data_IF_015433107047
#
_entry.id   IF_015433107047
#
_cell.length_a   1.000
_cell.length_b   1.000
_cell.length_c   1.000
_cell.angle_alpha   90.00
_cell.angle_beta   90.00
_cell.angle_gamma   90.00
#
_symmetry.space_group_name_H-M   'P 1'
#
loop_
_entity.id
_entity.type
_entity.pdbx_description
1 polymer ?
#
# COMPACT_ATOMS: atom_id res chain seq x y z
N UNK A 1 5.16 10.36 18.29
CA UNK A 1 4.57 9.61 17.04
C UNK A 1 4.72 8.45 16.49
N UNK A 2 3.56 7.68 16.23
CA UNK A 2 3.60 6.17 16.35
C UNK A 2 3.20 6.00 15.11
N UNK A 3 3.51 5.44 14.09
CA UNK A 3 3.51 4.89 12.28
C UNK A 3 2.74 3.88 12.24
N UNK A 4 1.72 3.17 11.86
CA UNK A 4 1.37 2.01 11.71
C UNK A 4 1.13 1.49 9.95
N UNK A 5 2.21 0.70 9.63
CA UNK A 5 2.37 0.27 8.30
C UNK A 5 1.52 -0.52 8.29
N UNK A 6 0.14 -0.12 7.70
CA UNK A 6 -1.20 -1.36 7.07
C UNK A 6 -0.58 -1.79 5.74
N UNK A 7 -0.42 -3.56 5.93
CA UNK A 7 -0.34 -4.00 4.47
C UNK A 7 -1.85 -4.72 4.01
N UNK A 8 -2.30 -4.95 2.98
CA UNK A 8 -3.55 -5.79 2.55
C UNK A 8 -2.43 -6.78 1.70
N UNK A 9 -3.30 -7.75 1.85
CA UNK A 9 -2.36 -8.67 1.38
C UNK A 9 -3.72 -10.46 0.82
N UNK A 10 -3.46 -11.20 -0.13
CA UNK A 10 -4.74 -11.94 -0.47
C UNK A 10 -3.46 -13.17 -1.22
N UNK A 11 -3.06 -13.34 -2.19
CA UNK A 11 -2.28 -14.40 -3.04
C UNK A 11 -0.89 -13.91 -3.34
N UNK A 12 -0.32 -12.86 -3.28
CA UNK A 12 0.90 -12.10 -3.38
C UNK A 12 2.37 -12.88 -2.52
N UNK A 13 2.35 -14.23 -2.38
CA UNK A 13 3.15 -14.32 -1.45
C UNK A 13 4.57 -14.46 -2.05
N UNK A 14 5.15 -13.80 -3.17
CA UNK A 14 6.44 -13.84 -3.28
C UNK A 14 6.98 -12.10 -3.12
N UNK A 15 5.89 -10.96 -3.62
CA UNK A 15 5.99 -9.19 -3.17
C UNK A 15 5.68 -9.44 -1.46
N UNK A 16 4.86 -10.07 -1.29
CA UNK A 16 4.50 -9.67 0.08
C UNK A 16 5.91 -10.26 1.30
N UNK A 17 6.50 -11.14 0.93
CA UNK A 17 7.69 -11.78 1.26
C UNK A 17 8.84 -10.52 1.49
N UNK A 18 9.17 -9.56 0.54
CA UNK A 18 9.69 -8.47 -0.51
C UNK A 18 9.70 -7.77 0.41
N UNK A 19 8.19 -7.30 0.87
CA UNK A 19 7.79 -6.31 1.59
C UNK A 19 7.68 -6.31 2.83
N UNK A 20 7.52 -7.58 3.65
CA UNK A 20 7.61 -8.35 5.30
C UNK A 20 8.58 -7.93 5.51
N UNK A 21 9.71 -8.37 4.89
CA UNK A 21 11.35 -8.29 4.79
C UNK A 21 11.60 -7.32 4.77
N UNK A 22 11.32 -5.94 3.67
CA UNK A 22 11.26 -4.88 3.92
C UNK A 22 11.41 -4.36 5.44
N UNK A 23 10.05 -4.00 5.57
CA UNK A 23 9.33 -3.67 6.46
C UNK A 23 10.18 -3.87 7.89
N UNK A 24 10.33 -5.21 8.23
CA UNK A 24 11.14 -5.50 9.39
C UNK A 24 12.39 -4.98 9.85
N UNK A 25 12.90 -4.96 8.75
CA UNK A 25 14.52 -4.14 8.75
C UNK A 25 14.35 -2.90 8.70
N UNK A 26 13.43 -2.02 8.26
CA UNK A 26 13.39 -0.72 8.59
C UNK A 26 12.00 0.21 9.08
N UNK A 27 11.50 -0.36 9.89
CA UNK A 27 10.10 0.46 11.06
C UNK A 27 11.06 0.52 12.04
N UNK A 28 11.05 1.36 12.60
CA UNK A 28 11.03 1.94 14.22
C UNK A 28 10.61 0.73 15.03
N UNK A 29 11.50 0.48 15.82
CA UNK A 29 10.58 -0.19 17.06
C UNK A 29 9.50 0.37 18.16
N UNK A 30 9.65 1.70 17.63
CA UNK A 30 8.13 2.54 18.41
C UNK A 30 6.81 2.41 17.26
N UNK A 31 6.87 1.72 16.49
CA UNK A 31 6.05 1.59 15.14
C UNK A 31 5.23 0.40 15.11
N UNK A 32 4.68 0.01 14.61
CA UNK A 32 3.84 -1.25 14.23
C UNK A 32 3.61 -1.34 13.24
N UNK A 33 3.40 -2.67 12.66
CA UNK A 33 2.69 -3.46 11.23
C UNK A 33 1.51 -3.72 11.38
N UNK A 34 0.22 -3.71 10.94
CA UNK A 34 -0.62 -3.77 10.72
C UNK A 34 -0.79 -5.00 8.81
N UNK A 35 -1.31 -6.33 9.56
CA UNK A 35 -1.48 -7.46 8.00
C UNK A 35 -3.10 -7.90 8.11
N UNK A 36 -3.75 -7.13 7.35
CA UNK A 36 -5.15 -7.98 6.82
C UNK A 36 -5.19 -8.57 5.92
N UNK A 37 -5.48 -9.98 5.85
CA UNK A 37 -5.60 -11.02 5.05
C UNK A 37 -7.15 -11.27 4.19
N UNK A 38 -7.28 -11.06 3.13
CA UNK A 38 -8.91 -11.69 2.89
C UNK A 38 -8.99 -12.60 3.47
N UNK A 39 -9.75 -13.10 4.44
CA UNK A 39 -10.19 -13.85 5.09
C UNK A 39 -10.81 -15.07 4.06
N UNK A 40 -11.40 -15.04 2.66
CA UNK A 40 -11.77 -16.02 1.62
C UNK A 40 -11.07 -16.70 0.79
N UNK A 41 -10.46 -15.66 0.09
CA UNK A 41 -9.13 -15.94 -1.13
C UNK A 41 -7.96 -15.76 -0.34
N UNK A 42 -7.23 -15.78 0.26
CA UNK A 42 -6.11 -15.41 0.89
C UNK A 42 -5.70 -17.36 0.62
N UNK A 43 -4.19 -17.21 0.31
CA UNK A 43 -3.38 -18.60 0.03
C UNK A 43 -2.89 -18.83 1.29
N UNK A 44 -2.63 -20.24 1.55
CA UNK A 44 -2.28 -20.98 2.70
C UNK A 44 -0.64 -20.65 2.93
N UNK A 45 0.13 -20.17 1.65
CA UNK A 45 1.61 -19.84 1.97
C UNK A 45 1.57 -18.17 2.29
N UNK A 46 0.17 -17.70 1.89
CA UNK A 46 0.60 -16.11 2.25
C UNK A 46 0.09 -15.92 3.78
N UNK A 47 -0.89 -16.93 4.51
CA UNK A 47 -1.19 -16.75 5.71
C UNK A 47 -0.21 -17.37 6.69
N UNK A 48 0.73 -18.79 6.07
CA UNK A 48 1.78 -19.43 6.85
C UNK A 48 2.94 -17.94 7.05
N UNK A 49 2.91 -17.53 6.14
CA UNK A 49 4.05 -16.34 5.60
C UNK A 49 4.10 -15.67 6.62
N UNK A 50 2.68 -14.66 7.09
CA UNK A 50 2.21 -14.27 7.37
C UNK A 50 2.49 -14.36 9.42
N UNK A 51 2.01 -15.51 9.71
CA UNK A 51 2.03 -15.87 10.87
C UNK A 51 3.60 -16.62 11.40
N UNK A 52 4.81 -16.61 10.27
CA UNK A 52 6.02 -16.56 10.52
C UNK A 52 6.56 -15.09 11.24
N UNK A 53 5.82 -14.25 10.90
CA UNK A 53 6.50 -12.75 11.24
C UNK A 53 6.37 -12.47 12.68
N UNK A 54 4.81 -12.58 12.62
CA UNK A 54 4.15 -12.18 14.19
C UNK A 54 4.88 -12.59 15.28
N UNK A 55 5.67 -11.41 16.19
CA UNK A 55 6.22 -11.10 16.97
C UNK A 55 5.52 -11.50 18.53
N UNK A 56 5.92 -11.78 19.72
CA UNK A 56 5.51 -11.64 20.76
C UNK A 56 5.46 -10.43 21.75
N UNK A 57 5.52 -9.43 20.88
CA UNK A 57 6.15 -8.12 21.51
C UNK A 57 4.54 -7.08 20.86
N UNK A 58 3.58 -7.95 19.82
CA UNK A 58 2.88 -7.20 19.58
C UNK A 58 2.90 -6.25 18.53
N UNK A 59 4.37 -6.03 17.84
CA UNK A 59 4.71 -5.10 17.10
C UNK A 59 4.61 -5.53 15.80
N UNK A 60 4.51 -6.62 15.12
CA UNK A 60 3.59 -7.24 14.47
C UNK A 60 1.74 -7.57 14.45
N UNK A 61 1.02 -7.21 13.83
CA UNK A 61 -0.52 -8.00 14.20
C UNK A 61 -1.05 -8.36 12.90
N UNK A 62 -2.09 -9.00 12.79
CA UNK A 62 -2.56 -9.85 12.17
C UNK A 62 -4.10 -9.87 12.38
N UNK A 63 -5.05 -9.74 11.25
CA UNK A 63 -6.43 -9.78 10.94
C UNK A 63 -6.87 -10.31 10.01
N UNK A 64 -8.09 -10.88 9.72
CA UNK A 64 -8.67 -11.29 9.11
C UNK A 64 -10.20 -10.46 8.79
N UNK A 65 -10.93 -10.12 7.53
CA UNK A 65 -11.95 -9.83 6.93
C UNK A 65 -12.18 -10.64 5.66
N UNK A 66 -13.38 -10.69 5.30
CA UNK A 66 -13.94 -10.58 3.76
C UNK A 66 -13.74 -9.67 2.89
N UNK A 67 -13.33 -9.61 1.63
CA UNK A 67 -12.88 -8.19 0.58
C UNK A 67 -14.35 -8.04 0.38
N UNK A 68 -15.33 -8.75 -0.07
CA UNK A 68 -16.31 -9.28 -0.30
C UNK A 68 -16.63 -7.85 -1.44
N UNK A 69 -16.10 -7.92 -2.45
CA UNK A 69 -15.75 -6.80 -3.40
C UNK A 69 -16.14 -5.32 -3.09
N UNK A 70 -15.42 -4.86 -1.86
CA UNK A 70 -15.37 -4.15 -1.66
C UNK A 70 -14.30 -3.46 -0.62
N UNK A 71 -13.07 -3.48 -1.27
CA UNK A 71 -11.89 -2.69 -0.73
C UNK A 71 -12.23 -1.29 0.01
N UNK A 72 -12.59 -0.53 0.34
CA UNK A 72 -12.83 0.58 1.15
C UNK A 72 -13.33 -0.06 2.61
N UNK A 73 -14.41 -0.81 2.25
CA UNK A 73 -15.03 -1.53 3.71
C UNK A 73 -13.76 -2.37 4.41
N UNK A 74 -13.26 -3.45 3.33
CA UNK A 74 -12.12 -4.32 3.84
C UNK A 74 -10.99 -3.63 4.53
N UNK A 75 -10.46 -2.40 3.99
CA UNK A 75 -9.04 -1.33 4.42
C UNK A 75 -9.58 -0.34 5.94
N UNK A 76 -10.64 -0.43 5.84
CA UNK A 76 -11.38 0.55 7.17
C UNK A 76 -11.33 -0.55 8.45
N UNK A 77 -11.74 -1.82 7.92
CA UNK A 77 -11.62 -2.91 9.34
C UNK A 77 -10.57 -2.76 9.68
N UNK A 78 -9.48 -2.57 9.09
CA UNK A 78 -7.87 -2.67 9.23
C UNK A 78 -7.42 -1.58 10.24
N UNK A 79 -8.05 -0.29 10.41
CA UNK A 79 -8.06 0.46 11.47
C UNK A 79 -8.06 -0.14 12.69
N UNK A 80 -9.12 -1.26 13.48
CA UNK A 80 -9.03 -1.37 14.82
C UNK A 80 -7.48 -2.07 14.68
N UNK A 81 -6.52 -2.46 14.06
CA UNK A 81 -5.09 -3.48 14.22
C UNK A 81 -4.31 -2.08 14.66
N UNK A 82 -4.34 -0.94 14.48
CA UNK A 82 -3.64 0.05 14.19
C UNK A 82 -4.08 1.41 15.13
N UNK A 83 -5.19 0.85 16.13
CA UNK A 83 -5.79 1.87 16.74
C UNK A 83 -5.12 2.84 17.67
N UNK A 84 -3.68 2.28 18.21
CA UNK A 84 -2.72 2.87 19.16
C UNK A 84 -1.40 4.01 18.20
N UNK A 85 -2.06 4.06 16.91
CA UNK A 85 -1.21 4.82 15.97
C UNK A 85 -1.39 6.31 16.00
N UNK A 86 -0.58 6.89 15.23
CA UNK A 86 -0.71 8.61 15.14
C UNK A 86 -1.22 8.42 14.10
N UNK A 87 -0.58 7.94 12.99
CA UNK A 87 -0.26 7.90 10.97
C UNK A 87 -0.76 6.64 10.70
N UNK A 88 -1.34 6.37 9.51
CA UNK A 88 -1.06 5.32 8.84
C UNK A 88 -0.34 5.05 7.77
N UNK A 89 0.69 4.65 7.46
CA UNK A 89 0.95 4.07 6.17
C UNK A 89 0.48 2.96 5.44
N UNK A 90 -0.32 3.29 4.42
CA UNK A 90 -0.80 1.89 3.38
C UNK A 90 -0.47 1.69 2.62
N UNK A 91 0.22 0.43 2.48
CA UNK A 91 1.11 -0.27 1.63
C UNK A 91 0.14 -1.87 0.72
N UNK A 92 0.04 -1.75 -0.46
CA UNK A 92 -0.87 -3.20 -1.05
C UNK A 92 0.56 -3.85 -1.37
N UNK A 93 0.24 -5.10 -0.77
CA UNK A 93 1.36 -6.26 -0.94
C UNK A 93 2.21 -6.36 -2.06
N UNK A 94 1.85 -6.21 -3.36
CA UNK A 94 2.72 -6.00 -4.30
C UNK A 94 3.47 -4.26 -4.78
N UNK A 95 3.48 -3.90 -3.58
CA UNK A 95 4.28 -2.02 -3.35
C UNK A 95 5.07 -2.22 -2.18
N UNK A 96 6.51 -1.29 -3.10
CA UNK A 96 7.74 -1.34 -2.19
C UNK A 96 8.15 -0.10 -1.70
N UNK A 97 7.90 0.08 -0.43
CA UNK A 97 8.03 1.82 -0.51
C UNK A 97 10.11 1.79 -0.48
N UNK A 98 10.35 3.17 -1.54
CA UNK A 98 12.04 3.33 -1.49
C UNK A 98 12.19 3.44 0.22
N UNK A 99 14.04 2.70 0.45
CA UNK A 99 14.56 2.84 1.29
C UNK A 99 14.49 4.52 2.08
N UNK A 100 14.80 5.42 1.10
CA UNK A 100 14.82 6.87 1.64
C UNK A 100 13.90 7.08 2.26
N UNK A 101 12.74 6.51 1.33
CA UNK A 101 11.14 7.61 2.27
C UNK A 101 10.68 6.56 3.45
N UNK A 102 11.57 5.54 3.59
CA UNK A 102 11.55 4.99 5.24
C UNK A 102 12.28 5.39 6.01
N UNK A 103 13.82 5.61 6.17
CA UNK A 103 14.60 6.10 6.68
C UNK A 103 14.30 8.01 6.64
N UNK A 104 12.88 8.42 6.19
CA UNK A 104 12.66 9.92 6.34
C UNK A 104 11.39 10.35 6.75
N UNK A 105 10.79 9.45 6.55
CA UNK A 105 9.35 8.86 6.91
C UNK A 105 8.69 9.91 8.48
N UNK A 106 8.98 9.53 9.32
CA UNK A 106 9.16 9.98 10.75
C UNK A 106 9.14 12.24 10.45
N UNK A 107 10.56 11.75 10.01
CA UNK A 107 10.62 13.68 9.48
C UNK A 107 10.13 14.48 8.47
N UNK A 108 9.48 13.53 7.56
CA UNK A 108 8.93 14.37 6.82
C UNK A 108 7.46 14.78 7.66
N UNK A 109 6.91 13.72 8.25
CA UNK A 109 5.33 13.95 8.48
C UNK A 109 6.02 14.43 10.13
N UNK A 110 7.03 14.99 10.83
CA UNK A 110 7.00 16.09 12.15
C UNK A 110 7.08 17.67 11.51
N UNK A 111 7.95 17.66 10.19
CA UNK A 111 7.49 18.79 9.47
C UNK A 111 6.56 19.41 9.22
N UNK A 112 5.57 18.68 9.10
CA UNK A 112 4.23 18.86 7.73
C UNK A 112 3.35 18.59 9.25
N UNK A 113 2.78 19.27 10.25
CA UNK A 113 2.26 18.67 11.28
C UNK A 113 0.90 19.21 11.27
N UNK A 114 0.35 20.05 10.45
CA UNK A 114 -1.11 20.24 9.82
C UNK A 114 -1.51 19.15 8.75
N UNK A 115 -0.50 18.29 8.17
CA UNK A 115 -0.87 17.81 6.91
C UNK A 115 -2.20 16.10 7.77
N UNK A 116 -3.12 15.81 7.17
CA UNK A 116 -3.78 14.96 7.32
C UNK A 116 -3.34 13.68 6.31
N UNK A 117 -3.47 14.32 4.78
CA UNK A 117 -3.22 13.28 3.50
C UNK A 117 -1.88 13.62 2.84
N UNK A 118 -1.19 12.37 2.91
CA UNK A 118 0.09 12.75 2.07
C UNK A 118 0.04 11.90 0.91
N UNK A 119 -0.22 12.44 -0.47
CA UNK A 119 0.20 11.44 -1.74
C UNK A 119 1.47 11.18 -1.81
N UNK A 120 1.84 10.31 -2.62
CA UNK A 120 3.19 9.27 -2.72
C UNK A 120 3.12 8.46 -3.79
N UNK A 121 4.32 9.48 -4.63
CA UNK A 121 4.50 9.04 -6.09
C UNK A 121 4.81 7.39 -6.26
N UNK A 122 3.83 6.58 -7.18
CA UNK A 122 4.07 5.70 -7.58
C UNK A 122 5.40 4.87 -8.99
N UNK A 123 5.54 4.51 -9.16
CA UNK A 123 6.41 3.97 -10.24
C UNK A 123 5.98 2.96 -10.56
N UNK A 124 5.31 2.71 -10.94
CA UNK A 124 4.95 1.17 -11.99
C UNK A 124 5.43 1.30 -13.27
N UNK A 125 6.27 -0.25 -13.14
CA UNK A 125 7.02 -0.97 -14.26
C UNK A 125 6.02 -2.33 -14.59
N UNK A 126 6.19 -2.50 -15.81
CA UNK A 126 5.34 -3.87 -15.95
C UNK A 126 5.88 -4.72 -17.17
N UNK A 127 7.15 -5.96 -16.52
CA UNK A 127 7.69 -6.65 -17.15
C UNK A 127 6.35 -7.75 -18.26
N UNK A 128 7.66 -7.01 -19.38
CA UNK A 128 6.35 -7.64 -21.06
C UNK A 128 5.61 -6.87 -21.89
N UNK A 129 5.87 -5.68 -21.15
CA UNK A 129 5.20 -4.69 -21.62
C UNK A 129 5.19 -4.40 -23.24
N UNK A 130 4.18 -4.41 -23.94
CA UNK A 130 4.90 -4.09 -25.36
C UNK A 130 3.69 -2.73 -25.90
N UNK A 131 4.51 -2.38 -27.36
CA UNK A 131 3.51 -1.12 -27.92
C UNK A 131 1.96 -1.58 -27.81
N UNK A 132 1.64 -2.76 -28.37
CA UNK A 132 0.34 -2.98 -28.29
C UNK A 132 -0.73 -2.90 -27.40
N UNK A 133 0.01 -3.35 -26.13
CA UNK A 133 -0.65 -3.40 -25.06
C UNK A 133 -0.55 -1.13 -23.86
N UNK A 134 0.45 -0.96 -24.54
CA UNK A 134 0.32 0.93 -24.21
C UNK A 134 -0.33 1.95 -25.24
N UNK A 135 -0.62 0.87 -26.39
CA UNK A 135 -1.67 1.65 -27.32
C UNK A 135 -3.18 1.47 -27.04
N UNK A 136 -3.51 0.41 -26.20
CA UNK A 136 -4.89 -0.45 -26.24
C UNK A 136 -5.29 0.42 -24.81
N UNK A 137 -4.31 0.37 -24.02
CA UNK A 137 -4.91 0.87 -22.59
C UNK A 137 -4.39 2.52 -22.21
N UNK A 138 -3.93 3.31 -23.42
CA UNK A 138 -3.67 4.53 -23.52
C UNK A 138 -2.51 4.67 -22.42
N UNK A 139 -1.65 4.06 -22.62
CA UNK A 139 -0.42 4.53 -21.12
C UNK A 139 0.35 5.19 -21.99
N UNK A 140 1.03 6.46 -21.08
CA UNK A 140 2.26 7.01 -21.39
C UNK A 140 3.80 6.24 -20.40
N UNK A 141 4.60 5.71 -21.15
CA UNK A 141 5.41 5.24 -20.55
C UNK A 141 6.59 6.46 -21.04
N UNK A 142 7.41 6.66 -19.81
CA UNK A 142 8.69 7.29 -19.68
C UNK A 142 9.63 6.70 -20.11
N UNK A 143 11.31 7.48 -20.41
CA UNK A 143 12.16 6.91 -20.97
C UNK A 143 12.94 5.61 -20.03
N UNK A 144 12.28 5.84 -19.07
CA UNK A 144 12.98 4.76 -17.59
C UNK A 144 12.11 3.84 -18.01
N UNK A 145 11.09 3.66 -18.52
CA UNK A 145 9.93 2.86 -19.09
C UNK A 145 8.89 2.74 -17.85
N UNK A 146 8.91 3.49 -16.80
CA UNK A 146 7.59 3.73 -15.82
C UNK A 146 6.19 4.01 -16.39
N UNK A 147 5.12 3.49 -16.10
CA UNK A 147 3.84 3.56 -16.24
C UNK A 147 3.07 4.92 -15.51
N UNK A 148 2.84 5.64 -16.45
CA UNK A 148 2.12 7.04 -16.34
C UNK A 148 2.47 7.70 -15.06
N UNK A 149 3.53 7.35 -14.78
CA UNK A 149 4.74 8.30 -13.80
C UNK A 149 4.04 10.07 -13.69
N UNK A 150 4.07 10.26 -12.85
CA UNK A 150 3.92 10.40 -11.22
C UNK A 150 2.55 9.30 -10.77
N UNK A 151 2.19 8.54 -10.81
CA UNK A 151 1.14 7.95 -10.39
C UNK A 151 0.98 8.26 -9.09
N UNK A 152 0.28 9.22 -8.74
CA UNK A 152 0.59 9.60 -6.89
C UNK A 152 -1.22 8.94 -6.70
N UNK A 153 -0.46 8.21 -5.39
CA UNK A 153 -1.59 7.46 -4.75
C UNK A 153 -1.42 8.39 -3.26
N UNK A 154 -2.78 8.10 -2.69
CA UNK A 154 -3.01 8.79 -1.19
C UNK A 154 -2.99 7.27 -0.20
N UNK A 155 -1.57 7.82 0.62
CA UNK A 155 -1.20 6.43 1.42
C UNK A 155 -0.72 6.41 2.45
N UNK A 156 -0.02 8.00 3.22
CA UNK A 156 0.30 8.21 4.40
C UNK A 156 -0.64 9.07 4.96
N UNK A 157 -1.59 8.57 6.12
CA UNK A 157 -2.94 9.58 6.59
C UNK A 157 -2.73 9.65 8.20
N UNK A 158 -3.45 10.50 8.75
CA UNK A 158 -3.69 10.43 9.99
C UNK A 158 -4.50 9.88 10.56
N UNK A 159 -4.52 9.28 11.62
CA UNK A 159 -5.19 7.91 12.07
C UNK A 159 -6.69 9.09 13.15
N UNK A 160 -7.57 8.97 12.18
CA UNK A 160 -8.65 10.01 12.68
C UNK A 160 -10.06 9.16 12.28
N UNK A 161 -11.17 9.35 13.39
CA UNK A 161 -12.46 8.34 12.99
C UNK A 161 -12.97 9.25 12.01
N UNK A 162 -12.58 10.46 11.06
CA UNK A 162 -12.54 11.05 10.10
C UNK A 162 -12.20 11.15 8.84
N UNK A 163 -11.41 10.27 8.65
CA UNK A 163 -9.99 10.23 7.64
C UNK A 163 -11.06 8.47 7.42
N UNK A 164 -11.49 8.00 6.79
CA UNK A 164 -11.70 6.93 6.13
C UNK A 164 -11.56 6.77 4.47
N UNK A 165 -11.38 5.28 4.39
CA UNK A 165 -11.64 4.52 2.61
C UNK A 165 -13.10 4.78 2.30
N UNK A 166 -13.10 5.35 1.14
CA UNK A 166 -14.76 5.68 0.51
C UNK A 166 -14.04 4.49 -1.01
N UNK A 167 -15.33 3.97 -1.38
CA UNK A 167 -15.70 3.90 -2.38
C UNK A 167 -15.77 2.10 -2.94
N UNK A 168 -16.43 1.42 -3.26
CA UNK A 168 -15.93 -0.15 -3.62
C UNK A 168 -15.16 -0.64 -4.44
N UNK A 169 -14.59 0.20 -5.13
CA UNK A 169 -13.51 0.03 -6.26
C UNK A 169 -12.84 1.33 -6.35
N UNK A 170 -11.60 1.98 -6.90
CA UNK A 170 -11.13 2.77 -7.33
C UNK A 170 -11.10 3.80 -6.01
N UNK A 171 -10.98 3.28 -4.91
CA UNK A 171 -11.10 3.41 -3.63
C UNK A 171 -10.02 4.48 -3.18
N UNK A 172 -10.46 5.79 -2.20
CA UNK A 172 -9.81 6.77 -1.92
C UNK A 172 -9.95 7.21 -0.43
N UNK A 173 -8.96 7.91 -0.10
CA UNK A 173 -9.38 8.76 1.60
C UNK A 173 -9.80 10.06 1.68
N UNK A 174 -11.38 9.80 1.91
CA UNK A 174 -11.76 11.01 2.56
C UNK A 174 -11.95 11.65 3.88
N UNK A 175 -12.57 12.42 3.95
CA UNK A 175 -12.47 13.31 5.36
C UNK A 175 -11.05 14.17 5.59
N UNK A 176 -10.46 14.16 5.26
CA UNK A 176 -8.90 14.71 5.86
C UNK A 176 -9.48 15.98 4.94
N UNK A 177 -8.74 16.85 5.65
CA UNK A 177 -8.69 18.66 5.68
C UNK A 177 -7.52 19.41 4.45
N UNK A 178 -6.58 18.74 5.14
CA UNK A 178 -4.90 19.40 4.18
C UNK A 178 -4.31 18.07 3.69
N UNK A 179 -3.97 18.37 2.51
CA UNK A 179 -3.20 17.33 1.53
C UNK A 179 -2.30 17.99 1.59
N UNK A 180 -1.01 17.40 1.09
CA UNK A 180 0.31 17.34 0.48
C UNK A 180 0.37 16.40 -0.33
N UNK A 181 1.64 16.24 -1.08
CA UNK A 181 2.29 15.41 -2.02
C UNK A 181 3.97 15.12 -1.95
N UNK A 182 4.48 14.33 -1.91
CA UNK A 182 6.03 13.80 -2.26
C UNK A 182 7.01 14.66 -3.00
N UNK A 183 7.52 14.57 -3.40
CA UNK A 183 8.26 15.44 -4.67
C UNK A 183 8.51 14.33 -5.41
N UNK A 184 8.33 14.35 -6.57
CA UNK A 184 7.91 13.88 -7.87
C UNK A 184 9.35 13.63 -7.78
N UNK A 185 9.61 12.47 -7.24
CA UNK A 185 11.15 11.78 -6.86
C UNK A 185 11.57 10.39 -6.76
N UNK A 186 11.73 9.45 -7.09
CA UNK A 186 12.50 7.93 -7.28
C UNK A 186 12.59 7.32 -5.83
N UNK A 187 13.51 8.26 -5.20
CA UNK A 187 13.88 8.14 -3.88
C UNK A 187 12.12 8.18 -2.52
N UNK A 188 11.41 8.88 -3.36
CA UNK A 188 10.16 9.58 -2.28
C UNK A 188 8.97 8.04 -2.70
N UNK A 189 9.08 7.53 -3.45
CA UNK A 189 7.94 6.68 -4.29
C UNK A 189 7.94 5.13 -3.71
N UNK A 190 6.79 4.61 -4.13
CA UNK A 190 6.72 3.56 -4.05
C UNK A 190 6.92 2.49 -5.04
N UNK A 191 7.55 1.73 -5.17
CA UNK A 191 7.89 0.60 -6.26
C UNK A 191 7.01 -0.44 -6.69
N UNK A 192 6.18 -0.37 -7.92
CA UNK A 192 4.69 -1.25 -8.47
C UNK A 192 5.29 -2.32 -9.27
N UNK A 193 6.02 -3.03 -9.32
CA UNK A 193 6.55 -4.21 -10.16
C UNK A 193 5.71 -4.71 -10.34
N UNK A 194 4.99 -5.38 -11.84
CA UNK A 194 3.66 -6.00 -12.38
C UNK A 194 4.82 -6.57 -13.08
N UNK A 195 4.17 -8.40 -13.71
CA UNK A 195 4.18 -8.69 -14.88
C UNK A 195 3.11 -8.64 -15.89
N UNK A 196 2.75 -8.61 -17.12
CA UNK A 196 1.73 -8.33 -17.98
C UNK A 196 0.77 -9.14 -17.85
N UNK A 197 1.28 -10.63 -17.52
CA UNK A 197 -0.09 -11.67 -17.24
C UNK A 197 -1.04 -10.99 -16.13
N UNK A 198 -0.04 -10.83 -14.88
CA UNK A 198 -0.93 -10.30 -13.77
C UNK A 198 -1.61 -9.00 -14.02
N UNK A 199 -1.43 -8.15 -14.74
CA UNK A 199 -1.78 -6.98 -15.20
C UNK A 199 -3.39 -6.90 -16.33
N UNK A 200 -3.26 -7.80 -16.88
CA UNK A 200 -4.16 -8.15 -17.78
C UNK A 200 -5.29 -9.03 -16.88
N UNK A 201 -4.86 -10.11 -15.79
CA UNK A 201 -5.75 -10.57 -14.99
C UNK A 201 -6.76 -9.67 -14.70
N UNK A 202 -5.86 -8.75 -13.47
CA UNK A 202 -6.68 -7.75 -12.61
C UNK A 202 -7.25 -6.69 -13.45
N UNK A 203 -7.15 -6.40 -14.83
CA UNK A 203 -8.07 -5.54 -15.75
C UNK A 203 -9.04 -6.61 -16.08
N UNK A 204 -9.11 -7.58 -16.22
CA UNK A 204 -9.91 -8.53 -16.31
C UNK A 204 -11.17 -9.03 -14.95
N UNK A 205 -10.48 -8.53 -14.00
CA UNK A 205 -11.03 -8.49 -12.74
C UNK A 205 -11.86 -7.52 -12.82
N UNK A 206 -11.51 -6.31 -12.75
CA UNK A 206 -12.26 -4.98 -12.60
C UNK A 206 -13.30 -4.60 -13.74
N UNK A 207 -13.36 -5.26 -15.00
CA UNK A 207 -14.58 -5.70 -15.53
C UNK A 207 -15.71 -6.13 -14.95
N UNK A 208 -15.32 -7.05 -13.92
CA UNK A 208 -16.45 -8.11 -13.43
C UNK A 208 -17.27 -7.18 -12.32
N UNK A 209 -16.76 -6.11 -11.56
CA UNK A 209 -16.96 -5.44 -10.61
C UNK A 209 -17.94 -4.16 -11.08
#
# INVERSE_FOLDING_TARGET
MKIGYFVTACNEINELTRLLLMLKTNVSKSDCIGILLDEDNHTTEVKELCEKFLLPDNSIRMAYAPLNNDFATFKNVGYELLEDCDWIFQIDADELPSSTLMDNLHSILEMNPNVELILVPRINTVEGLTRQHIDKWRWKVNDEGWVNWPDYQGRIYKRSADIQWVGRVHEKIEGHKQVSMLPMHEQLALHHPKTIERQEQQNEYYETL
#
